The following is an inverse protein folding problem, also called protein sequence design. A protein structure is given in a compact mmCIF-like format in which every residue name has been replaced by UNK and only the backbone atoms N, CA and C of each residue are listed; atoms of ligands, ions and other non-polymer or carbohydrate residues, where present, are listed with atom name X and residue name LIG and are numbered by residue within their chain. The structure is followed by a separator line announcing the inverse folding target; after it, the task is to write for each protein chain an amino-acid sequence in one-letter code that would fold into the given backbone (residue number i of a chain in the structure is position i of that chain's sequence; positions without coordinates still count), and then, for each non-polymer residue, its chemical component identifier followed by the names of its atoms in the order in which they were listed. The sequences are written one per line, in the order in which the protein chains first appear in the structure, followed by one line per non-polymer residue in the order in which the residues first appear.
data_IF_662204335893
#
_entry.id   IF_662204335893
#
_cell.length_a   1.000
_cell.length_b   1.000
_cell.length_c   1.000
_cell.angle_alpha   90.00
_cell.angle_beta   90.00
_cell.angle_gamma   90.00
#
_symmetry.space_group_name_H-M   'P 1'
#
loop_
_entity.id
_entity.type
_entity.pdbx_description
1 polymer ?
#
# COMPACT_ATOMS: atom_id res chain seq x y z
N UNK A 1 -0.04 -8.66 -19.62
CA UNK A 1 -0.27 -7.75 -18.37
C UNK A 1 -0.79 -7.99 -17.58
N UNK A 2 -0.68 -8.26 -16.44
CA UNK A 2 -1.10 -8.79 -15.39
C UNK A 2 -0.84 -8.06 -14.66
N UNK A 3 -2.11 -7.06 -13.98
CA UNK A 3 -1.74 -6.58 -12.46
C UNK A 3 -2.71 -6.96 -11.74
N UNK A 4 -2.35 -7.30 -10.73
CA UNK A 4 -3.28 -7.63 -9.30
C UNK A 4 -3.21 -6.86 -8.39
N UNK A 5 -4.84 -6.24 -7.89
CA UNK A 5 -4.57 -5.17 -7.37
C UNK A 5 -5.39 -5.34 -5.65
N UNK A 6 -5.04 -6.48 -5.51
CA UNK A 6 -5.21 -6.66 -3.73
C UNK A 6 -3.89 -7.26 -3.13
N UNK A 7 -2.34 -6.12 -3.01
CA UNK A 7 -1.37 -6.37 -2.48
C UNK A 7 -1.53 -5.55 -1.55
N UNK A 8 -0.56 -5.99 -0.33
CA UNK A 8 -0.39 -5.53 0.96
C UNK A 8 1.27 -5.71 1.51
N UNK A 9 1.72 -4.29 1.26
CA UNK A 9 3.41 -4.34 2.11
C UNK A 9 3.80 -3.44 3.40
N UNK A 10 4.26 -4.28 4.07
CA UNK A 10 4.80 -3.60 5.39
C UNK A 10 4.15 -3.84 6.63
N UNK A 11 4.89 -3.68 7.87
CA UNK A 11 4.61 -4.33 8.86
C UNK A 11 2.66 -4.90 9.11
N UNK A 12 2.85 -6.26 10.46
CA UNK A 12 1.79 -6.39 10.79
C UNK A 12 1.79 -6.78 12.35
N UNK A 13 0.75 -6.52 12.96
CA UNK A 13 0.73 -6.48 14.29
C UNK A 13 1.15 -7.78 14.87
N UNK A 14 1.19 -8.85 13.78
CA UNK A 14 1.00 -9.94 14.56
C UNK A 14 1.88 -11.41 13.43
N UNK A 15 1.82 -10.97 12.49
CA UNK A 15 2.18 -12.01 11.24
C UNK A 15 3.62 -10.70 10.64
N UNK A 16 4.44 -11.76 10.30
CA UNK A 16 6.01 -11.31 10.09
C UNK A 16 5.39 -10.04 8.74
N UNK A 17 6.63 -9.59 8.47
CA UNK A 17 5.98 -8.58 7.59
C UNK A 17 6.31 -8.52 6.17
N UNK A 18 5.50 -8.27 5.42
CA UNK A 18 6.08 -7.92 3.91
C UNK A 18 6.50 -7.35 3.04
N UNK A 19 7.92 -7.66 2.50
CA UNK A 19 8.73 -6.74 1.99
C UNK A 19 8.36 -7.05 0.44
N UNK A 20 8.58 -5.60 0.40
CA UNK A 20 8.55 -5.22 -1.43
C UNK A 20 9.48 -6.33 -2.28
N UNK A 21 10.52 -6.84 -1.56
CA UNK A 21 11.31 -8.12 -2.36
C UNK A 21 10.63 -9.56 -2.04
N UNK A 22 9.86 -9.62 -1.12
CA UNK A 22 9.42 -11.20 -0.81
C UNK A 22 7.60 -11.09 -2.10
N UNK A 23 7.49 -9.74 -1.81
CA UNK A 23 6.03 -9.79 -3.01
C UNK A 23 6.59 -9.87 -4.12
N UNK A 24 7.63 -9.20 -4.80
CA UNK A 24 8.13 -9.47 -5.90
C UNK A 24 8.47 -10.68 -6.09
N UNK A 25 9.14 -11.09 -5.58
CA UNK A 25 9.37 -12.91 -5.93
C UNK A 25 8.32 -14.08 -6.34
N UNK A 26 7.47 -13.62 -5.49
CA UNK A 26 5.71 -14.15 -5.37
C UNK A 26 5.51 -13.42 -6.63
N UNK A 27 5.18 -12.32 -7.32
CA UNK A 27 5.08 -11.85 -8.81
C UNK A 27 5.87 -12.26 -9.86
N UNK A 28 7.09 -12.77 -9.77
CA UNK A 28 7.89 -13.14 -11.07
C UNK A 28 7.97 -14.64 -10.71
N UNK A 29 7.24 -15.41 -10.01
CA UNK A 29 7.37 -16.94 -9.64
C UNK A 29 5.56 -17.41 -10.35
N UNK A 30 4.63 -15.94 -10.07
CA UNK A 30 3.58 -16.68 -10.64
C UNK A 30 2.81 -16.03 -11.90
N UNK A 31 4.30 -15.00 -12.57
CA UNK A 31 3.91 -14.34 -14.03
C UNK A 31 3.37 -13.05 -13.95
N UNK A 32 3.21 -12.19 -12.47
CA UNK A 32 2.42 -10.94 -12.58
C UNK A 32 3.22 -9.70 -12.70
N UNK A 33 2.87 -9.03 -13.56
CA UNK A 33 3.93 -7.97 -14.15
C UNK A 33 3.67 -6.44 -13.52
N UNK A 34 2.49 -6.28 -12.42
CA UNK A 34 2.35 -5.01 -11.36
C UNK A 34 1.48 -5.76 -10.37
N UNK A 35 2.05 -4.95 -9.37
CA UNK A 35 0.99 -5.33 -8.21
C UNK A 35 -0.01 -3.73 -7.38
N UNK A 36 -1.27 -4.08 -7.21
CA UNK A 36 -1.21 -2.54 -6.52
C UNK A 36 -1.48 -2.94 -5.10
N UNK A 37 -0.22 -1.97 -4.28
CA UNK A 37 -0.34 -2.31 -3.29
C UNK A 37 -0.89 -0.91 -1.99
N UNK A 38 -1.15 -1.14 -1.00
CA UNK A 38 -1.63 -0.58 0.23
C UNK A 38 -0.86 -1.72 1.53
N UNK A 39 -0.79 -0.68 2.99
CA UNK A 39 -0.09 -0.95 3.92
C UNK A 39 -1.46 -1.25 4.99
N UNK A 40 -0.77 -2.58 5.92
CA UNK A 40 -1.89 -2.51 6.97
C UNK A 40 -2.90 -1.59 7.88
N UNK A 41 -3.93 -1.51 7.74
CA UNK A 41 -4.60 -0.65 8.30
C UNK A 41 -4.64 -0.45 9.95
N UNK A 42 -3.98 -1.28 10.68
CA UNK A 42 -3.30 -1.33 12.12
C UNK A 42 -2.40 -0.73 12.22
N UNK A 43 -1.80 -0.75 11.24
CA UNK A 43 0.41 -0.06 11.16
C UNK A 43 -0.36 1.10 10.21
N UNK A 44 -0.95 1.23 9.55
CA UNK A 44 -0.65 2.40 9.04
C UNK A 44 0.92 2.92 8.11
N UNK A 45 1.65 1.91 7.99
CA UNK A 45 2.70 2.28 7.56
C UNK A 45 3.03 2.59 5.89
N UNK A 46 2.72 3.27 5.59
CA UNK A 46 2.63 4.41 4.30
C UNK A 46 4.26 4.52 3.65
N UNK A 47 4.83 4.76 4.61
CA UNK A 47 6.31 4.66 3.95
C UNK A 47 6.95 3.02 3.37
N UNK A 48 6.81 2.20 4.01
CA UNK A 48 7.41 1.07 3.23
C UNK A 48 6.33 0.46 1.68
N UNK A 49 4.98 1.50 1.73
CA UNK A 49 4.47 1.33 0.11
C UNK A 49 5.18 2.24 -0.62
N UNK A 50 5.99 3.96 -0.25
CA UNK A 50 6.67 4.58 -0.88
C UNK A 50 7.84 4.11 -1.60
N UNK A 51 8.29 3.91 -0.09
CA UNK A 51 9.89 2.78 -0.50
C UNK A 51 9.82 1.92 -1.85
N UNK A 52 8.41 0.75 -1.70
CA UNK A 52 8.49 0.09 -2.41
C UNK A 52 7.91 0.19 -4.00
N UNK A 53 7.50 1.85 -4.46
CA UNK A 53 7.07 1.80 -5.47
C UNK A 53 8.26 3.19 -5.86
N UNK A 54 9.12 3.16 -5.32
CA UNK A 54 10.21 4.04 -5.56
C UNK A 54 11.25 3.12 -5.88
N UNK A 55 11.30 1.74 -4.93
CA UNK A 55 12.68 1.06 -5.80
C UNK A 55 12.39 0.25 -6.98
N UNK A 56 10.75 0.09 -7.11
CA UNK A 56 10.53 -0.82 -8.42
C UNK A 56 9.51 -0.53 -8.94
N UNK A 57 9.54 1.07 -9.55
CA UNK A 57 8.17 1.57 -9.80
C UNK A 57 7.46 0.90 -11.45
N UNK A 58 8.01 0.25 -12.08
CA UNK A 58 7.25 -0.84 -13.17
C UNK A 58 6.52 -1.72 -12.86
N UNK A 59 6.99 -1.93 -11.13
CA UNK A 59 6.07 -3.36 -10.66
C UNK A 59 5.32 -2.63 -9.47
N UNK A 60 5.23 -1.99 -9.18
CA UNK A 60 4.69 -1.46 -7.69
C UNK A 60 3.56 -0.48 -8.00
N UNK A 61 2.25 -0.25 -7.85
CA UNK A 61 1.30 1.38 -7.64
C UNK A 61 1.02 1.10 -6.27
N UNK A 62 1.43 2.29 -5.73
CA UNK A 62 1.31 2.69 -4.38
C UNK A 62 -0.39 3.42 -4.17
N UNK A 63 -0.98 3.10 -3.41
CA UNK A 63 -2.41 3.14 -2.61
C UNK A 63 -2.11 4.03 -0.97
N UNK A 64 -2.53 4.92 -0.77
CA UNK A 64 -2.32 5.60 0.43
C UNK A 64 -3.36 5.12 1.18
N UNK A 65 -3.13 4.77 2.49
CA UNK A 65 -3.78 3.60 3.44
C UNK A 65 -4.15 5.05 4.49
N UNK A 66 -5.70 5.11 4.89
CA UNK A 66 -5.72 6.54 5.43
C UNK A 66 -6.80 5.80 6.68
N UNK A 67 -6.92 5.87 7.68
CA UNK A 67 -7.95 5.85 9.10
C UNK A 67 -9.00 7.69 8.87
N UNK A 68 -10.01 7.77 8.19
CA UNK A 68 -10.96 8.89 8.11
C UNK A 68 -11.02 9.32 9.68
N UNK A 69 -10.81 8.57 10.77
CA UNK A 69 -11.33 9.48 12.04
C UNK A 69 -9.97 10.11 12.41
N UNK A 70 -8.79 9.78 11.37
CA UNK A 70 -7.58 10.75 12.31
C UNK A 70 -8.06 12.35 11.56
N UNK A 71 -7.42 13.37 12.67
CA UNK A 71 -7.42 14.70 12.06
C UNK A 71 -6.47 15.04 11.28
N UNK A 72 -6.39 15.64 9.60
CA UNK A 72 -5.88 15.80 8.78
C UNK A 72 -6.19 14.34 7.56
N UNK A 73 -6.65 13.33 7.88
CA UNK A 73 -6.54 12.23 7.15
C UNK A 73 -6.65 12.77 5.24
N UNK A 74 -7.80 13.31 5.26
CA UNK A 74 -8.38 13.79 3.88
C UNK A 74 -6.99 14.53 3.15
N UNK A 75 -6.15 15.90 4.04
CA UNK A 75 -5.37 16.40 3.53
C UNK A 75 -4.11 16.07 3.07
N UNK A 76 -3.45 14.92 3.90
CA UNK A 76 -2.52 13.49 4.44
C UNK A 76 -2.78 13.27 2.81
N UNK A 77 -4.07 12.37 2.54
CA UNK A 77 -4.26 11.76 1.32
C UNK A 77 -3.47 12.77 -0.21
N UNK A 78 -4.40 13.94 -0.04
CA UNK A 78 -4.25 15.15 -1.33
C UNK A 78 -2.61 15.30 -1.35
N UNK A 79 -2.19 15.75 -0.29
CA UNK A 79 -0.95 15.27 -0.03
C UNK A 79 0.25 14.42 -0.89
N UNK A 80 -0.56 12.95 -0.31
CA UNK A 80 0.03 11.90 -0.58
C UNK A 80 0.34 11.74 -2.22
N UNK A 81 -1.22 11.73 -3.08
CA UNK A 81 -1.45 11.82 -4.23
C UNK A 81 -0.38 12.91 -5.10
N UNK A 82 -0.34 14.39 -4.66
CA UNK A 82 -0.09 15.30 -5.37
C UNK A 82 1.50 15.12 -5.53
N UNK A 83 2.47 15.35 -4.06
CA UNK A 83 3.65 15.05 -4.04
C UNK A 83 4.35 13.93 -3.87
N UNK A 84 3.84 12.94 -3.46
CA UNK A 84 4.53 11.71 -3.22
C UNK A 84 4.79 10.49 -4.01
N UNK A 85 3.96 10.83 -4.93
CA UNK A 85 3.47 9.99 -6.59
C UNK A 85 2.43 8.46 -6.39
N UNK A 86 1.94 8.13 -4.69
CA UNK A 86 0.59 7.91 -4.56
C UNK A 86 -0.42 7.76 -5.81
N UNK A 87 -0.84 6.87 -6.08
CA UNK A 87 -2.26 6.77 -7.17
C UNK A 87 -3.48 6.40 -6.61
N UNK A 88 -3.41 6.17 -5.54
CA UNK A 88 -4.86 6.07 -5.03
C UNK A 88 -5.48 6.37 -3.72
N UNK A 89 -6.64 5.84 -2.96
CA UNK A 89 -6.82 5.46 -1.54
C UNK A 89 -6.99 4.58 -1.59
N UNK A 90 -6.72 4.11 0.09
CA UNK A 90 -7.28 2.33 0.82
C UNK A 90 -7.71 2.62 2.23
N UNK A 91 -8.84 2.27 2.11
CA UNK A 91 -9.49 2.17 3.23
C UNK A 91 -10.16 0.93 3.67
N UNK A 92 -9.66 0.28 5.51
CA UNK A 92 -10.23 -0.54 5.57
C UNK A 92 -11.52 -0.34 6.82
N UNK A 93 -12.87 -0.21 6.53
CA UNK A 93 -14.04 -0.69 7.34
C UNK A 93 -13.98 -1.08 8.73
N UNK A 94 -14.31 -1.96 8.40
CA UNK A 94 -13.75 -3.32 9.56
C UNK A 94 -12.77 -2.64 10.30
N UNK A 95 -11.31 -2.79 10.47
CA UNK A 95 -9.88 -2.32 11.09
C UNK A 95 -10.06 -0.68 11.99
N UNK A 96 -11.26 -0.11 10.90
CA UNK A 96 -10.90 1.31 11.51
C UNK A 96 -12.12 1.63 12.26
N UNK A 97 -13.43 0.75 12.35
CA UNK A 97 -14.58 0.77 12.47
C UNK A 97 -15.49 2.16 12.09
N UNK A 98 -15.72 2.07 10.88
CA UNK A 98 -16.93 3.10 10.26
C UNK A 98 -17.73 2.67 9.18
N UNK A 99 -17.98 1.16 9.73
CA UNK A 99 -19.13 0.09 9.00
C UNK A 99 -20.31 -0.22 9.78
#
# INVERSE_FOLDING_TARGET
MIIDVSNTIGRHKIKPEITAESLLAQMDADGIDMAVVNCYAECIDNESVQKAFEAHPDRFIGLYTVNPWQKGAAAELEDAIAERGFKGLYMNPLRHGYM
#
